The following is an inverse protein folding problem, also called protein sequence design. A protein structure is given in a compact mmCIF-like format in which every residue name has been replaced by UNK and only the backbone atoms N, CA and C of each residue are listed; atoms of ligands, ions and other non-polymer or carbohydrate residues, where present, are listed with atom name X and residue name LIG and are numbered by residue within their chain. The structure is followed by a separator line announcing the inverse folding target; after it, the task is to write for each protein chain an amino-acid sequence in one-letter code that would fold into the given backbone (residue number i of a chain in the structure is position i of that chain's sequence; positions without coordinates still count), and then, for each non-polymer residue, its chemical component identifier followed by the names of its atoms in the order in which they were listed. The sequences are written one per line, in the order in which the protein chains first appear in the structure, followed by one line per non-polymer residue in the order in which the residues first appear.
data_IF_614971915525
#
_entry.id   IF_614971915525
#
_cell.length_a   1.000
_cell.length_b   1.000
_cell.length_c   1.000
_cell.angle_alpha   90.00
_cell.angle_beta   90.00
_cell.angle_gamma   90.00
#
_symmetry.space_group_name_H-M   'P 1'
#
loop_
_entity.id
_entity.type
_entity.pdbx_description
1 polymer ?
#
# COMPACT_ATOMS: atom_id res chain seq x y z
N UNK A 1 -2.54 10.40 -4.57
CA UNK A 1 -2.75 11.80 -4.82
C UNK A 1 -2.70 12.43 -3.25
N UNK A 2 -1.44 13.71 -3.31
CA UNK A 2 -1.95 14.81 -2.06
C UNK A 2 -2.80 15.42 -2.50
N UNK A 3 -4.30 15.47 -1.58
CA UNK A 3 -5.38 16.11 -1.63
C UNK A 3 -5.21 17.65 -2.40
N UNK A 4 -5.84 17.47 -3.50
CA UNK A 4 -6.23 18.55 -4.41
C UNK A 4 -7.35 19.89 -3.58
N UNK A 5 -7.27 19.78 -2.70
CA UNK A 5 -8.10 20.68 -1.32
C UNK A 5 -7.21 20.54 0.23
N UNK A 6 -6.14 20.11 0.44
CA UNK A 6 -5.82 19.83 1.27
C UNK A 6 -7.01 19.59 2.38
N UNK A 7 -8.06 18.20 2.19
CA UNK A 7 -8.99 17.56 2.38
C UNK A 7 -8.69 15.81 2.70
N UNK A 8 -8.72 15.33 3.74
CA UNK A 8 -8.68 14.00 3.71
C UNK A 8 -10.02 13.23 4.32
N UNK A 9 -10.80 12.41 3.51
CA UNK A 9 -12.32 11.96 3.58
C UNK A 9 -13.18 12.73 4.24
N UNK A 10 -12.87 14.03 3.35
CA UNK A 10 -13.94 14.97 3.51
C UNK A 10 -13.68 15.98 4.80
N UNK A 11 -12.71 15.57 5.49
CA UNK A 11 -11.82 16.22 7.11
C UNK A 11 -10.51 16.93 6.40
N UNK A 12 -10.50 18.22 7.10
CA UNK A 12 -9.38 19.00 6.81
C UNK A 12 -8.26 18.34 6.85
N UNK A 13 -6.99 18.47 6.09
CA UNK A 13 -5.73 17.75 6.41
C UNK A 13 -5.49 18.17 7.30
N UNK A 14 -5.13 19.56 8.11
CA UNK A 14 -4.65 19.81 9.23
C UNK A 14 -5.17 18.69 10.90
N UNK A 15 -6.38 18.76 10.54
CA UNK A 15 -6.91 18.07 11.55
C UNK A 15 -7.00 16.71 11.92
N UNK A 16 -6.29 15.79 10.52
CA UNK A 16 -6.03 14.65 10.58
C UNK A 16 -4.29 14.43 10.13
N UNK A 17 -3.74 15.02 10.07
CA UNK A 17 -2.06 15.01 9.80
C UNK A 17 -1.82 14.85 11.81
N UNK A 18 -2.22 15.34 12.42
CA UNK A 18 -1.81 15.18 14.22
C UNK A 18 -2.18 13.79 14.74
N UNK A 19 -3.36 12.90 13.66
CA UNK A 19 -3.58 11.64 13.96
C UNK A 19 -2.61 10.87 13.87
N UNK A 20 -2.09 10.99 12.43
CA UNK A 20 -1.41 10.09 11.58
C UNK A 20 0.46 10.21 12.36
N UNK A 21 0.81 11.67 12.58
CA UNK A 21 1.76 11.83 13.00
C UNK A 21 1.54 11.13 14.37
N UNK A 22 0.55 11.05 15.32
CA UNK A 22 0.61 10.07 16.54
C UNK A 22 1.23 8.68 16.29
N UNK A 23 0.35 8.35 15.46
CA UNK A 23 0.41 6.96 14.95
C UNK A 23 1.67 6.23 14.45
N UNK A 24 2.70 6.92 13.85
CA UNK A 24 3.31 6.85 13.08
C UNK A 24 4.63 7.22 14.05
N UNK A 25 4.57 7.83 15.42
CA UNK A 25 5.19 7.70 16.23
C UNK A 25 5.06 6.56 17.22
N UNK A 26 3.43 6.03 16.74
CA UNK A 26 3.20 4.53 18.21
C UNK A 26 3.17 5.23 19.10
N UNK A 27 2.42 6.78 19.24
CA UNK A 27 2.27 7.07 20.33
C UNK A 27 0.30 6.47 20.51
N UNK A 28 -0.16 5.67 20.22
CA UNK A 28 -1.18 5.37 19.71
C UNK A 28 -2.75 5.81 21.01
N UNK A 29 -2.66 5.68 22.45
CA UNK A 29 -3.01 6.49 23.57
C UNK A 29 -3.59 7.81 23.23
N UNK A 30 -2.44 8.80 22.34
CA UNK A 30 -2.27 9.77 22.40
C UNK A 30 -3.64 9.79 21.30
N UNK A 31 -2.98 9.17 19.73
CA UNK A 31 -4.08 8.84 18.58
C UNK A 31 -5.34 9.06 19.21
N UNK A 32 -5.57 8.28 19.82
CA UNK A 32 -6.78 7.63 20.06
C UNK A 32 -7.65 9.16 20.50
N UNK A 33 -7.03 9.72 21.15
CA UNK A 33 -7.94 10.76 21.90
C UNK A 33 -7.94 12.04 21.25
N UNK A 34 -7.47 11.97 19.90
CA UNK A 34 -7.31 12.98 18.80
C UNK A 34 -8.48 12.54 18.03
N UNK A 35 -8.11 11.08 17.75
CA UNK A 35 -9.71 10.69 16.64
C UNK A 35 -10.75 10.95 17.57
N UNK A 36 -11.03 10.55 18.91
CA UNK A 36 -12.30 11.11 19.58
C UNK A 36 -12.89 12.39 19.06
N UNK A 37 -11.77 13.02 19.43
CA UNK A 37 -11.92 14.17 19.53
C UNK A 37 -12.89 14.60 18.17
N UNK A 38 -11.77 14.38 16.79
CA UNK A 38 -12.27 14.26 15.67
C UNK A 38 -13.94 14.08 15.40
N UNK A 39 -14.19 12.74 15.67
CA UNK A 39 -15.25 12.00 15.73
C UNK A 39 -16.60 13.21 16.83
N UNK A 40 -16.07 13.69 17.31
CA UNK A 40 -17.21 14.44 18.00
C UNK A 40 -17.64 15.83 17.06
N UNK A 41 -16.86 16.05 16.32
CA UNK A 41 -16.85 17.26 15.02
C UNK A 41 -17.68 16.54 13.77
N UNK A 42 -16.82 15.11 13.52
CA UNK A 42 -17.34 14.71 12.11
C UNK A 42 -17.91 13.14 12.26
N UNK A 43 -19.11 13.02 13.12
CA UNK A 43 -19.32 11.58 13.65
C UNK A 43 -20.07 10.95 12.43
N UNK A 44 -20.15 11.26 11.38
CA UNK A 44 -20.80 10.12 10.18
C UNK A 44 -19.71 10.27 9.40
N UNK A 45 -18.50 10.67 9.67
CA UNK A 45 -17.11 10.29 8.62
C UNK A 45 -17.02 9.28 8.89
N UNK A 46 -17.07 8.68 7.55
CA UNK A 46 -16.13 7.42 7.72
C UNK A 46 -14.90 7.22 8.02
N UNK A 47 -14.10 8.32 7.19
CA UNK A 47 -12.45 7.81 7.61
C UNK A 47 -12.08 8.15 8.78
N UNK A 48 -12.58 8.99 9.61
CA UNK A 48 -12.68 9.01 11.04
C UNK A 48 -12.55 8.02 11.59
N UNK A 49 -13.96 7.68 11.36
CA UNK A 49 -14.02 5.82 12.01
C UNK A 49 -12.80 5.22 11.36
N UNK A 50 -12.92 4.77 10.46
CA UNK A 50 -11.50 3.75 9.39
C UNK A 50 -10.52 4.33 10.56
N UNK A 51 -9.82 5.61 10.99
CA UNK A 51 -8.74 5.88 11.62
C UNK A 51 -8.63 5.40 13.25
N UNK A 52 -9.64 5.83 13.86
CA UNK A 52 -10.17 5.26 15.26
C UNK A 52 -9.69 3.55 15.11
N UNK A 53 -10.52 3.04 14.30
CA UNK A 53 -10.19 1.26 13.74
C UNK A 53 -8.99 1.34 14.05
N UNK A 54 -8.38 1.54 13.00
CA UNK A 54 -6.98 1.61 12.61
C UNK A 54 -5.95 2.02 13.73
N UNK A 55 -6.62 3.00 14.55
CA UNK A 55 -5.45 3.21 16.45
C UNK A 55 -5.86 1.81 17.17
N UNK A 56 -7.07 1.44 17.16
CA UNK A 56 -7.61 0.13 18.03
C UNK A 56 -7.03 -1.61 17.47
N UNK A 57 -6.89 -1.06 16.34
CA UNK A 57 -6.26 -2.65 15.90
C UNK A 57 -4.56 -2.38 16.82
N UNK A 58 -3.92 -1.31 16.10
CA UNK A 58 -2.44 -0.78 16.66
C UNK A 58 -2.34 -0.73 18.49
N UNK A 59 -3.44 -0.92 19.10
CA UNK A 59 -3.63 -0.61 20.31
C UNK A 59 -3.87 -2.53 20.59
N UNK A 60 -4.04 -3.58 19.88
CA UNK A 60 -4.56 -5.13 19.94
C UNK A 60 -5.75 -5.16 20.51
N UNK A 61 -6.62 -4.16 19.90
CA UNK A 61 -8.11 -4.69 20.70
C UNK A 61 -8.90 -4.59 19.44
N UNK A 62 -8.83 -5.93 18.89
CA UNK A 62 -9.02 -6.29 17.20
C UNK A 62 -11.32 -6.30 17.46
N UNK A 63 -11.61 -6.80 18.35
CA UNK A 63 -12.89 -6.39 18.03
C UNK A 63 -13.51 -5.63 18.38
N UNK A 64 -13.01 -4.31 19.26
CA UNK A 64 -13.34 -3.18 19.14
C UNK A 64 -13.04 -2.26 17.67
N UNK A 65 -12.16 -2.82 17.11
CA UNK A 65 -11.51 -2.56 15.75
C UNK A 65 -12.68 -3.52 14.96
N UNK A 66 -13.00 -4.02 14.56
CA UNK A 66 -13.98 -4.32 13.77
C UNK A 66 -14.94 -3.94 13.61
N UNK A 67 -15.66 -3.26 14.91
CA UNK A 67 -16.93 -2.91 15.58
C UNK A 67 -17.25 -1.98 14.57
N UNK A 68 -15.94 -1.13 14.85
CA UNK A 68 -15.88 0.35 14.09
C UNK A 68 -15.52 0.49 12.71
N UNK A 69 -14.55 -0.29 12.51
CA UNK A 69 -14.83 -0.19 10.66
C UNK A 69 -15.70 -1.56 10.15
N UNK A 70 -16.47 -2.26 10.90
CA UNK A 70 -18.37 -1.48 10.33
C UNK A 70 -19.00 -0.79 10.20
N UNK A 71 -19.37 -0.22 11.10
CA UNK A 71 -20.12 0.93 10.88
C UNK A 71 -19.49 2.03 9.81
N UNK A 72 -18.17 2.25 9.68
CA UNK A 72 -17.68 2.78 9.01
C UNK A 72 -18.32 2.72 7.28
N UNK A 73 -18.24 0.89 7.30
CA UNK A 73 -18.46 0.85 6.37
C UNK A 73 -20.28 0.89 5.83
N UNK A 74 -20.83 1.01 6.65
CA UNK A 74 -22.36 1.14 6.81
C UNK A 74 -22.49 2.47 6.46
N UNK A 75 -21.93 3.40 6.64
CA UNK A 75 -22.02 5.10 6.49
C UNK A 75 -21.46 5.32 5.28
N UNK A 76 -20.17 4.62 4.37
CA UNK A 76 -20.13 4.33 3.05
C UNK A 76 -21.54 4.11 2.26
N UNK A 77 -21.81 3.04 2.65
CA UNK A 77 -23.21 2.26 1.83
C UNK A 77 -24.37 3.07 1.89
N UNK A 78 -25.07 4.01 2.81
CA UNK A 78 -25.96 4.66 3.57
C UNK A 78 -25.95 6.36 2.91
N UNK A 79 -24.87 6.57 2.86
CA UNK A 79 -24.39 8.20 2.59
C UNK A 79 -24.23 7.90 0.87
N UNK A 80 -24.93 8.32 -0.04
CA UNK A 80 -24.69 8.58 -1.27
C UNK A 80 -23.78 10.01 -1.38
N UNK A 81 -24.01 11.14 -0.73
CA UNK A 81 -23.41 12.33 -0.98
C UNK A 81 -22.07 12.57 -0.57
N UNK A 82 -21.46 11.47 -0.12
CA UNK A 82 -20.02 11.17 0.90
C UNK A 82 -19.14 10.36 -0.62
N UNK A 83 -18.36 11.96 -0.76
CA UNK A 83 -17.11 10.91 -1.94
C UNK A 83 -16.35 9.81 -1.47
N UNK A 84 -16.72 8.65 -2.29
CA UNK A 84 -15.69 7.38 -2.00
C UNK A 84 -14.55 8.07 -2.20
N UNK A 85 -13.95 8.30 -0.74
CA UNK A 85 -12.24 8.33 -0.85
C UNK A 85 -11.35 7.63 -0.73
N UNK A 86 -11.01 7.25 -1.50
CA UNK A 86 -9.14 6.27 -2.01
C UNK A 86 -8.80 6.05 -0.38
N UNK A 87 -8.61 7.82 0.31
CA UNK A 87 -8.16 7.29 2.21
C UNK A 87 -8.47 6.55 2.83
N UNK A 88 -10.07 6.35 2.83
CA UNK A 88 -11.54 5.82 2.98
C UNK A 88 -11.03 4.07 3.32
N UNK A 89 -11.12 4.02 1.94
CA UNK A 89 -11.09 2.62 1.90
C UNK A 89 -9.71 1.89 1.81
N UNK A 90 -8.69 2.56 1.36
CA UNK A 90 -7.10 2.19 1.36
C UNK A 90 -7.15 1.93 3.08
N UNK A 91 -7.30 2.72 4.11
CA UNK A 91 -7.15 2.23 5.33
C UNK A 91 -8.08 1.35 5.77
N UNK A 92 -9.33 1.61 5.56
CA UNK A 92 -10.61 0.55 5.91
C UNK A 92 -9.55 -0.59 5.41
N UNK A 93 -9.27 -1.23 4.14
CA UNK A 93 -8.38 -2.45 3.78
C UNK A 93 -7.06 -2.97 4.52
N UNK A 94 -6.45 -1.60 5.22
CA UNK A 94 -5.47 -1.97 6.36
C UNK A 94 -5.95 -2.82 7.24
N UNK A 95 -7.20 -2.60 7.57
CA UNK A 95 -8.16 -3.07 9.15
C UNK A 95 -8.28 -4.31 8.59
N UNK A 96 -9.07 -4.42 7.99
CA UNK A 96 -9.32 -5.61 7.53
C UNK A 96 -8.29 -6.69 6.90
N UNK A 97 -7.39 -6.58 6.33
CA UNK A 97 -6.24 -7.37 6.11
C UNK A 97 -5.57 -7.97 7.46
N UNK A 98 -5.30 -6.92 8.28
CA UNK A 98 -4.86 -7.20 9.73
C UNK A 98 -5.56 -8.24 10.49
N UNK A 99 -7.24 -8.35 10.28
CA UNK A 99 -8.19 -8.48 11.30
C UNK A 99 -8.32 -10.05 10.24
N UNK A 100 -7.80 -10.41 9.73
CA UNK A 100 -8.08 -11.17 8.09
C UNK A 100 -9.51 -11.41 8.11
N UNK A 101 -10.45 -10.05 7.84
CA UNK A 101 -11.71 -9.85 6.87
C UNK A 101 -11.22 -9.60 5.41
N UNK A 102 -10.88 -10.00 4.86
CA UNK A 102 -10.24 -9.23 3.35
C UNK A 102 -11.60 -9.54 2.86
N UNK A 103 -12.71 -9.67 3.01
CA UNK A 103 -13.98 -10.16 2.16
C UNK A 103 -14.86 -8.83 2.40
N UNK A 104 -14.62 -8.32 3.55
CA UNK A 104 -15.24 -6.68 4.02
C UNK A 104 -14.65 -5.88 3.02
N UNK A 105 -13.34 -6.14 3.37
CA UNK A 105 -12.30 -4.87 2.40
C UNK A 105 -13.07 -4.71 0.84
N UNK A 106 -13.20 -6.13 0.34
CA UNK A 106 -13.13 -6.08 -1.39
C UNK A 106 -14.99 -5.96 -0.96
N UNK A 107 -15.82 -6.45 -0.29
CA UNK A 107 -16.87 -5.96 -0.62
C UNK A 107 -17.69 -4.01 -0.37
N UNK A 108 -16.36 -3.53 0.14
CA UNK A 108 -16.45 -1.94 0.50
C UNK A 108 -15.98 -1.60 -1.21
N UNK A 109 -14.67 -2.17 -2.17
CA UNK A 109 -14.18 -1.81 -3.35
C UNK A 109 -14.79 -2.50 -4.18
N UNK A 110 -16.29 -3.34 -3.81
CA UNK A 110 -17.07 -3.95 -4.86
C UNK A 110 -18.19 -2.33 -5.04
N UNK A 111 -18.74 -2.17 -4.10
CA UNK A 111 -19.27 -1.25 -4.16
C UNK A 111 -18.73 -0.31 -4.53
N UNK A 112 -17.55 0.58 -4.18
CA UNK A 112 -17.29 1.81 -5.06
C UNK A 112 -17.53 1.97 -6.72
N UNK A 113 -16.54 0.40 -6.96
CA UNK A 113 -16.89 0.15 -8.44
C UNK A 113 -18.21 0.11 -8.84
N UNK A 114 -19.24 -0.30 -8.14
CA UNK A 114 -20.52 -0.23 -8.90
C UNK A 114 -21.40 1.47 -8.88
N UNK A 115 -20.55 2.49 -7.84
CA UNK A 115 -21.05 3.96 -8.12
C UNK A 115 -20.49 4.14 -9.23
N UNK A 116 -18.88 4.33 -9.09
CA UNK A 116 -17.95 4.81 -9.89
C UNK A 116 -17.44 3.84 -11.55
N UNK A 117 -17.87 3.22 -12.03
CA UNK A 117 -17.80 2.01 -12.64
C UNK A 117 -16.76 2.97 -14.02
N UNK A 118 -15.90 3.92 -13.89
CA UNK A 118 -15.20 3.97 -15.16
C UNK A 118 -13.71 4.86 -14.43
N UNK A 119 -13.76 4.11 -12.92
CA UNK A 119 -12.74 5.02 -12.13
C UNK A 119 -11.63 3.73 -11.89
N UNK A 120 -10.66 3.97 -12.80
CA UNK A 120 -9.89 3.11 -12.90
C UNK A 120 -8.78 2.35 -11.64
N UNK A 121 -8.82 3.36 -10.68
CA UNK A 121 -7.63 3.23 -9.42
C UNK A 121 -8.97 2.62 -8.60
N UNK A 122 -10.17 2.74 -8.19
CA UNK A 122 -11.09 1.83 -7.55
C UNK A 122 -10.86 0.05 -8.56
N UNK A 123 -10.55 0.02 -9.44
CA UNK A 123 -10.90 -1.10 -10.28
C UNK A 123 -8.86 -1.82 -9.87
N UNK A 124 -8.33 -1.56 -10.21
CA UNK A 124 -6.73 -1.41 -9.53
C UNK A 124 -6.86 -2.09 -8.06
N UNK A 125 -7.53 -1.13 -7.21
CA UNK A 125 -7.64 -1.57 -5.87
C UNK A 125 -8.18 -2.27 -5.59
N UNK A 126 -9.25 -3.11 -6.17
CA UNK A 126 -10.21 -4.04 -6.13
C UNK A 126 -9.47 -5.28 -7.10
N UNK A 127 -8.98 -5.42 -7.98
CA UNK A 127 -8.47 -6.12 -8.81
C UNK A 127 -6.99 -6.74 -7.86
N UNK A 128 -6.23 -5.57 -7.20
CA UNK A 128 -5.18 -6.24 -5.81
C UNK A 128 -6.13 -6.70 -5.23
N UNK A 129 -7.20 -6.80 -4.17
CA UNK A 129 -7.80 -7.68 -3.29
C UNK A 129 -8.36 -8.80 -3.64
N UNK A 130 -9.12 -8.98 -4.80
CA UNK A 130 -8.96 -10.25 -5.08
C UNK A 130 -7.83 -10.60 -5.49
N UNK A 131 -6.56 -10.75 -6.20
CA UNK A 131 -5.59 -11.07 -6.24
C UNK A 131 -4.91 -11.76 -5.18
N UNK A 132 -4.76 -10.98 -3.91
CA UNK A 132 -4.42 -11.19 -2.84
C UNK A 132 -5.71 -12.26 -2.33
N UNK A 133 -6.18 -11.93 -2.08
CA UNK A 133 -7.52 -13.33 -1.53
C UNK A 133 -7.38 -14.99 -2.58
N UNK A 134 -7.41 -14.83 -3.62
CA UNK A 134 -6.87 -15.70 -4.62
C UNK A 134 -5.16 -16.43 -3.77
N UNK A 135 -4.55 -15.71 -3.43
CA UNK A 135 -3.26 -16.04 -3.44
C UNK A 135 -3.40 -16.97 -1.88
N UNK A 136 -4.35 -16.39 -1.12
CA UNK A 136 -4.88 -16.98 0.04
C UNK A 136 -5.04 -18.22 0.12
N UNK A 137 -6.16 -18.71 -1.17
CA UNK A 137 -6.86 -19.62 -0.75
C UNK A 137 -6.39 -20.62 -1.53
N UNK A 138 -5.27 -20.56 -2.54
CA UNK A 138 -4.43 -21.76 -3.38
C UNK A 138 -2.94 -21.45 -2.94
N UNK A 139 -2.64 -20.30 -2.63
CA UNK A 139 -1.12 -20.57 -2.41
C UNK A 139 -0.08 -20.41 -3.49
N UNK A 140 -0.60 -20.61 -4.44
CA UNK A 140 0.46 -20.53 -5.88
C UNK A 140 0.83 -18.86 -6.31
N UNK A 141 2.12 -19.28 -7.07
CA UNK A 141 3.10 -17.49 -7.24
C UNK A 141 2.05 -16.88 -8.24
N UNK A 142 1.60 -17.35 -9.33
CA UNK A 142 0.51 -16.47 -10.22
C UNK A 142 -0.01 -15.24 -9.62
N UNK A 143 -0.76 -15.41 -8.66
CA UNK A 143 -1.94 -15.25 -8.14
C UNK A 143 -1.36 -14.02 -7.41
N UNK A 144 0.01 -14.11 -6.72
CA UNK A 144 1.18 -13.37 -5.78
C UNK A 144 1.48 -12.63 -6.92
N UNK A 145 2.14 -12.89 -8.21
CA UNK A 145 2.12 -12.07 -8.79
C UNK A 145 1.45 -11.04 -9.46
N UNK A 146 0.16 -11.31 -9.90
CA UNK A 146 -1.04 -10.40 -10.08
C UNK A 146 -1.25 -9.38 -8.94
N UNK A 147 -1.13 -9.85 -7.35
CA UNK A 147 -0.99 -9.11 -6.55
C UNK A 147 -0.35 -7.76 -6.50
N UNK A 148 1.16 -8.25 -6.92
CA UNK A 148 2.36 -7.33 -6.94
C UNK A 148 2.42 -6.70 -7.28
N UNK A 149 2.13 -7.07 -9.25
CA UNK A 149 2.25 -6.05 -10.47
C UNK A 149 0.98 -5.01 -9.95
N UNK A 150 0.09 -5.35 -9.47
CA UNK A 150 -1.27 -4.50 -9.11
C UNK A 150 -0.96 -3.47 -8.84
N UNK A 151 -0.28 -3.45 -7.35
CA UNK A 151 0.60 -2.95 -6.43
C UNK A 151 1.72 -1.86 -7.05
N UNK A 152 2.40 -2.77 -8.14
CA UNK A 152 3.14 -1.35 -8.80
C UNK A 152 2.54 -0.86 -9.60
N UNK A 153 1.51 -1.06 -10.38
CA UNK A 153 0.91 0.05 -11.32
C UNK A 153 0.31 1.21 -10.50
N UNK A 154 -0.36 0.73 -9.15
CA UNK A 154 -1.24 1.76 -8.14
C UNK A 154 0.38 2.68 -7.94
N UNK A 155 1.16 2.23 -7.89
CA UNK A 155 2.10 3.17 -7.37
C UNK A 155 2.70 4.39 -8.71
N UNK A 156 3.01 3.72 -9.53
CA UNK A 156 3.31 4.15 -10.96
C UNK A 156 1.79 5.35 -11.01
N UNK A 157 0.74 4.87 -11.14
CA UNK A 157 -0.05 6.26 -11.30
C UNK A 157 -0.16 6.90 -10.23
N UNK A 158 0.20 7.02 -9.32
CA UNK A 158 0.65 8.12 -8.81
C UNK A 158 -0.23 8.00 -7.34
N UNK A 159 -0.88 6.78 -7.21
CA UNK A 159 -1.95 6.66 -5.97
C UNK A 159 -1.42 5.41 -4.91
N UNK A 160 -0.47 5.21 -4.82
CA UNK A 160 0.27 4.32 -3.90
C UNK A 160 1.73 5.15 -3.15
N UNK A 161 1.88 5.98 -1.90
CA UNK A 161 2.46 5.54 -1.28
C UNK A 161 3.41 4.54 -1.10
N UNK A 162 4.76 4.81 -0.72
CA UNK A 162 6.17 4.04 0.17
C UNK A 162 5.22 2.55 1.12
N UNK A 163 3.98 2.92 1.66
CA UNK A 163 3.45 1.82 2.48
C UNK A 163 3.17 0.17 1.41
N UNK A 164 2.62 1.14 0.39
CA UNK A 164 1.81 -0.44 -0.64
C UNK A 164 2.95 -1.02 -0.83
N UNK A 165 4.39 -0.23 -1.37
CA UNK A 165 5.51 -1.12 -2.13
C UNK A 165 6.06 -2.04 -0.32
N UNK A 166 5.98 -1.38 0.49
CA UNK A 166 6.16 -2.63 1.45
C UNK A 166 5.51 -3.62 2.16
N UNK A 167 4.44 -3.38 1.70
CA UNK A 167 3.24 -4.55 1.32
C UNK A 167 3.45 -5.52 0.67
N UNK A 168 4.07 -5.26 -0.77
CA UNK A 168 3.92 -6.43 -1.89
C UNK A 168 5.61 -6.69 -1.25
N UNK A 169 6.07 -6.00 -0.80
CA UNK A 169 7.75 -6.91 -0.46
C UNK A 169 7.03 -7.62 0.84
N UNK A 170 6.36 -7.26 1.93
CA UNK A 170 6.08 -8.61 2.80
C UNK A 170 5.40 -9.48 1.60
N UNK A 171 4.29 -9.80 1.02
CA UNK A 171 4.09 -10.61 0.24
C UNK A 171 4.65 -11.64 -0.18
N UNK A 172 5.91 -10.92 -0.70
CA UNK A 172 7.06 -12.07 -1.81
C UNK A 172 8.20 -12.57 -0.78
N UNK A 173 8.09 -11.44 0.17
CA UNK A 173 9.28 -12.12 0.90
C UNK A 173 8.46 -13.72 1.76
N UNK A 174 7.27 -13.51 2.77
CA UNK A 174 6.56 -14.35 2.93
C UNK A 174 5.96 -15.84 2.35
N UNK A 175 5.75 -15.73 0.64
CA UNK A 175 6.13 -16.24 -0.28
C UNK A 175 7.58 -17.32 -0.07
N UNK A 176 8.37 -16.83 -0.46
CA UNK A 176 10.00 -17.18 -0.43
C UNK A 176 10.31 -18.09 1.10
N UNK A 177 10.00 -17.05 1.72
CA UNK A 177 10.47 -18.03 2.76
C UNK A 177 9.35 -19.86 3.36
N UNK A 178 8.36 -19.74 2.27
CA UNK A 178 7.22 -20.78 2.61
C UNK A 178 7.54 -21.79 1.70
N UNK A 179 7.92 -21.19 0.64
CA UNK A 179 8.02 -21.67 -0.63
C UNK A 179 8.84 -21.97 -1.83
N UNK A 180 9.87 -20.81 -1.65
CA UNK A 180 9.93 -20.15 -2.80
C UNK A 180 10.13 -19.83 -3.63
N UNK A 181 10.48 -19.14 -4.75
CA UNK A 181 10.23 -18.94 -6.26
C UNK A 181 10.88 -20.07 -7.25
N UNK A 182 10.19 -19.96 -7.78
CA UNK A 182 9.98 -20.73 -9.31
C UNK A 182 10.22 -20.46 -10.33
N UNK A 183 9.47 -19.21 -10.64
CA UNK A 183 9.28 -18.99 -11.73
C UNK A 183 10.26 -17.51 -11.90
N UNK A 184 11.27 -17.33 -13.50
CA UNK A 184 12.26 -16.44 -13.89
C UNK A 184 11.60 -14.80 -13.58
N UNK A 185 9.90 -15.01 -13.70
CA UNK A 185 9.31 -13.55 -13.67
C UNK A 185 8.98 -14.08 -12.83
N UNK A 186 8.82 -14.06 -11.95
CA UNK A 186 8.90 -13.53 -9.77
C UNK A 186 10.36 -13.51 -9.62
N UNK A 187 11.08 -13.50 -10.41
CA UNK A 187 12.23 -12.84 -9.71
C UNK A 187 12.55 -11.39 -10.54
N UNK A 188 12.00 -11.46 -11.46
CA UNK A 188 12.20 -9.79 -12.30
C UNK A 188 11.33 -9.24 -11.92
N UNK A 189 10.20 -9.73 -11.06
CA UNK A 189 9.00 -8.45 -10.55
C UNK A 189 9.63 -8.27 -8.94
N UNK A 190 10.37 -8.90 -8.27
CA UNK A 190 11.37 -9.05 -7.09
C UNK A 190 12.21 -8.16 -6.92
N UNK A 191 12.96 -8.07 -7.83
CA UNK A 191 14.04 -7.04 -8.44
C UNK A 191 13.07 -5.42 -8.72
N UNK A 192 12.77 -5.70 -9.56
CA UNK A 192 11.81 -4.01 -10.09
C UNK A 192 11.16 -3.17 -8.59
N UNK A 193 10.90 -4.19 -8.59
CA UNK A 193 9.92 -3.79 -6.64
C UNK A 193 11.00 -3.21 -5.71
N UNK A 194 12.38 -3.83 -5.85
CA UNK A 194 13.50 -3.27 -4.89
C UNK A 194 13.33 -2.25 -5.45
N UNK A 195 14.17 -2.70 -6.47
CA UNK A 195 14.56 -0.97 -7.60
C UNK A 195 13.61 0.36 -7.14
N UNK A 196 12.43 0.24 -7.39
CA UNK A 196 11.61 0.98 -6.94
C UNK A 196 11.19 1.46 -5.17
N UNK A 197 12.02 0.52 -4.43
CA UNK A 197 12.47 1.38 -3.11
C UNK A 197 13.56 1.73 -2.90
N UNK A 198 14.28 1.61 -3.99
CA UNK A 198 16.03 2.24 -4.10
C UNK A 198 16.97 1.23 -3.32
N UNK A 199 16.47 -0.18 -3.03
CA UNK A 199 17.23 -1.22 -2.56
C UNK A 199 18.12 -2.12 -3.22
N UNK A 200 18.97 -1.68 -4.02
CA UNK A 200 19.71 -1.96 -4.79
C UNK A 200 20.60 -3.00 -4.45
N UNK A 201 21.29 -2.66 -2.88
CA UNK A 201 21.98 -3.63 -2.28
C UNK A 201 21.34 -4.84 -2.04
N UNK A 202 19.95 -4.78 -1.64
CA UNK A 202 19.44 -5.81 -1.54
C UNK A 202 19.19 -7.13 -2.73
N UNK A 203 18.84 -6.48 -3.88
CA UNK A 203 18.51 -6.72 -5.57
C UNK A 203 19.96 -7.12 -5.66
N UNK A 204 21.33 -6.90 -5.78
CA UNK A 204 22.06 -7.39 -6.22
C UNK A 204 22.21 -8.85 -5.44
N UNK A 205 22.32 -8.72 -3.72
CA UNK A 205 22.55 -9.57 -3.08
C UNK A 205 21.42 -11.09 -3.53
N UNK A 206 20.04 -10.49 -4.09
CA UNK A 206 18.70 -11.57 -4.44
C UNK A 206 20.04 -12.21 -5.76
N UNK A 207 20.35 -10.92 -6.69
CA UNK A 207 20.62 -11.71 -8.20
C UNK A 207 22.18 -12.35 -7.45
N UNK A 208 23.02 -12.37 -7.30
CA UNK A 208 24.04 -12.93 -6.72
C UNK A 208 23.93 -14.51 -5.91
N UNK A 209 22.57 -14.40 -5.58
CA UNK A 209 22.32 -15.64 -4.43
C UNK A 209 21.93 -16.68 -5.42
N UNK A 210 20.95 -17.72 -4.50
CA UNK A 210 20.59 -19.36 -5.69
C UNK A 210 18.96 -18.58 -6.67
N UNK A 211 19.07 -17.69 -5.82
CA UNK A 211 17.16 -17.25 -6.72
C UNK A 211 17.99 -16.85 -7.98
N UNK A 212 18.79 -15.82 -8.23
CA UNK A 212 20.12 -15.21 -9.82
C UNK A 212 19.89 -16.42 -10.65
N UNK A 213 20.03 -18.04 -10.53
CA UNK A 213 20.36 -18.98 -11.40
C UNK A 213 18.66 -19.17 -12.13
N UNK A 214 17.73 -18.47 -11.68
CA UNK A 214 16.16 -18.55 -12.25
C UNK A 214 16.49 -17.41 -13.42
N UNK A 215 17.35 -16.78 -13.41
CA UNK A 215 17.70 -15.95 -14.82
C UNK A 215 18.18 -16.56 -16.05
N UNK A 216 17.38 -17.25 -16.93
CA UNK A 216 18.00 -17.62 -17.66
C UNK A 216 19.38 -17.32 -19.06
N UNK A 217 19.11 -15.84 -18.86
CA UNK A 217 19.80 -15.15 -19.93
C UNK A 217 20.33 -14.48 -19.07
N UNK A 218 22.06 -15.21 -19.51
CA UNK A 218 23.02 -13.83 -18.67
C UNK A 218 23.19 -12.74 -18.52
N UNK A 219 22.68 -12.11 -19.99
CA UNK A 219 23.16 -10.93 -20.53
C UNK A 219 21.87 -9.77 -20.19
N UNK A 220 20.64 -10.51 -19.64
CA UNK A 220 19.50 -9.71 -18.81
C UNK A 220 19.67 -9.53 -17.40
N UNK A 221 20.42 -10.75 -16.68
CA UNK A 221 21.03 -10.47 -15.29
C UNK A 221 22.19 -9.99 -15.18
N UNK A 222 23.01 -9.45 -16.16
CA UNK A 222 23.91 -8.37 -16.33
C UNK A 222 23.57 -7.15 -16.32
N UNK A 223 22.25 -7.05 -17.88
CA UNK A 223 21.85 -5.83 -17.52
C UNK A 223 21.29 -5.18 -16.60
N UNK A 224 20.42 -5.86 -15.68
CA UNK A 224 19.96 -5.35 -14.51
C UNK A 224 21.02 -5.19 -13.16
N UNK A 225 21.65 -6.09 -13.32
CA UNK A 225 22.83 -5.64 -12.24
C UNK A 225 23.85 -4.61 -12.63
N UNK A 226 24.05 -4.39 -14.10
CA UNK A 226 24.74 -2.87 -14.50
C UNK A 226 23.94 -1.61 -14.05
N UNK A 227 22.33 -1.87 -14.17
CA UNK A 227 21.19 -0.42 -13.95
C UNK A 227 21.17 -0.77 -12.44
N UNK A 228 21.38 -1.18 -11.62
CA UNK A 228 21.50 -1.66 -10.35
C UNK A 228 22.91 -0.91 -9.71
N UNK A 229 23.62 -1.01 -10.14
CA UNK A 229 24.71 -0.76 -10.08
C UNK A 229 25.58 0.86 -10.55
N UNK A 230 24.61 1.36 -11.29
CA UNK A 230 25.00 2.76 -12.14
C UNK A 230 23.93 3.51 -11.64
N UNK A 231 22.91 3.41 -11.37
CA UNK A 231 21.71 4.20 -10.64
C UNK A 231 21.90 4.66 -9.58
N UNK A 232 22.86 4.35 -8.22
CA UNK A 232 23.21 5.16 -7.30
C UNK A 232 24.22 5.72 -7.35
N UNK A 233 25.15 5.90 -8.77
CA UNK A 233 26.23 6.68 -9.02
C UNK A 233 25.58 8.26 -9.72
N UNK A 234 24.45 8.25 -10.08
CA UNK A 234 23.82 9.06 -10.90
C UNK A 234 23.03 9.97 -9.77
N UNK A 235 22.94 9.46 -8.45
CA UNK A 235 21.90 10.31 -7.59
C UNK A 235 22.49 10.95 -6.68
N UNK A 236 24.24 11.23 -6.78
CA UNK A 236 25.02 11.66 -5.79
C UNK A 236 24.41 13.49 -6.10
N UNK A 237 24.78 14.39 -5.25
CA UNK A 237 24.45 15.42 -5.23
C UNK A 237 25.20 16.37 -6.40
N UNK A 238 24.78 16.33 -7.53
CA UNK A 238 24.84 17.85 -8.30
C UNK A 238 25.57 19.05 -7.63
N UNK A 239 26.31 18.65 -7.44
CA UNK A 239 27.27 20.26 -7.01
C UNK A 239 27.36 20.96 -8.32
N UNK A 240 26.19 22.19 -8.08
CA UNK A 240 26.48 22.97 -9.01
C UNK A 240 27.98 23.69 -9.35
N UNK A 241 28.42 23.37 -10.32
CA UNK A 241 29.68 23.31 -10.87
C UNK A 241 29.37 25.80 -11.04
N UNK A 242 29.75 26.15 -10.21
CA UNK A 242 30.18 27.55 -10.44
C UNK A 242 30.59 27.66 -11.69
N UNK A 243 30.32 28.44 -12.64
CA UNK A 243 30.64 28.79 -13.93
C UNK A 243 31.38 30.03 -13.52
N UNK A 244 32.71 29.96 -13.88
CA UNK A 244 33.70 31.71 -13.66
C UNK A 244 33.24 32.51 -14.81
N UNK A 245 32.24 33.60 -14.03
CA UNK A 245 31.91 35.10 -14.58
C UNK A 245 33.49 35.32 -15.11
N UNK A 246 33.46 35.30 -16.81
CA UNK A 246 34.00 36.72 -17.25
C UNK A 246 33.62 37.58 -17.80
#
# INVERSE_FOLDING_TARGET
MASKFGMAGGIPERRVRPIWDAIDSRQFKNALKLSASLLAKYPNAPYALALKALILERMGKPDEALSVCLNAKELLHTNDSILIDDLTLSTLQIVFQRLDHLDMATSCYEYACGKFPNNLELMMGLFQLLSIKMYKVVGEERFLLWAVCSIQLQVLCGNGGEKLLLLAEGLLKKHITSHSLHEPDALIVYISLLEHQSKFGDALEILSGKLGSLIMIEVDRLRIQAQGCCLPCYSGPIRAAVIPSD
#
